data_IF_079578110831
#
_entry.id   IF_079578110831
#
_cell.length_a   1.000
_cell.length_b   1.000
_cell.length_c   1.000
_cell.angle_alpha   90.00
_cell.angle_beta   90.00
_cell.angle_gamma   90.00
#
_symmetry.space_group_name_H-M   'P 1'
#
loop_
_entity.id
_entity.type
_entity.pdbx_description
1 polymer ?
#
# COMPACT_ATOMS: atom_id res chain seq x y z
N UNK A 1 -4.54 11.58 -29.04
CA UNK A 1 -5.08 11.66 -27.80
C UNK A 1 -6.20 10.66 -27.85
N UNK A 2 -5.78 9.86 -26.77
CA UNK A 2 -6.62 8.77 -26.73
C UNK A 2 -7.56 8.74 -25.56
N UNK A 3 -9.22 8.11 -26.51
CA UNK A 3 -10.07 8.29 -26.26
C UNK A 3 -10.49 7.06 -24.88
N UNK A 4 -10.79 8.42 -23.95
CA UNK A 4 -11.04 7.45 -22.66
C UNK A 4 -12.30 6.84 -22.94
N UNK A 5 -12.00 5.37 -22.73
CA UNK A 5 -13.28 4.66 -22.68
C UNK A 5 -14.08 4.52 -21.38
N UNK A 6 -15.11 5.02 -21.30
CA UNK A 6 -15.87 5.34 -20.04
C UNK A 6 -17.12 4.22 -20.01
N UNK A 7 -16.48 2.76 -19.26
CA UNK A 7 -17.88 1.72 -19.40
C UNK A 7 -18.79 2.32 -19.03
N UNK A 8 -19.82 2.59 -20.07
CA UNK A 8 -21.16 3.14 -19.28
C UNK A 8 -22.04 2.57 -18.33
N UNK A 9 -22.03 2.63 -16.91
CA UNK A 9 -22.43 2.21 -16.19
C UNK A 9 -23.54 2.28 -16.80
N UNK A 10 -25.04 1.55 -16.27
CA UNK A 10 -26.26 1.55 -15.82
C UNK A 10 -27.12 2.93 -14.80
N UNK A 11 -27.34 4.20 -15.14
CA UNK A 11 -27.60 5.08 -14.56
C UNK A 11 -28.48 4.56 -12.97
N UNK A 12 -29.38 3.71 -13.33
CA UNK A 12 -29.89 3.30 -12.14
C UNK A 12 -28.64 2.55 -11.12
N UNK A 13 -27.55 1.77 -10.92
CA UNK A 13 -26.49 1.66 -10.03
C UNK A 13 -25.63 2.28 -9.39
N UNK A 14 -25.67 3.83 -10.03
CA UNK A 14 -25.25 4.95 -9.80
C UNK A 14 -26.25 5.62 -8.27
N UNK A 15 -27.51 5.66 -8.52
CA UNK A 15 -28.48 6.43 -8.04
C UNK A 15 -28.80 5.00 -6.69
N UNK A 16 -28.97 3.82 -6.86
CA UNK A 16 -28.98 2.72 -6.08
C UNK A 16 -27.76 3.00 -4.92
N UNK A 17 -26.60 2.90 -5.25
CA UNK A 17 -25.47 3.06 -4.25
C UNK A 17 -25.49 5.06 -3.37
N UNK A 18 -25.61 5.74 -4.01
CA UNK A 18 -25.90 7.02 -3.10
C UNK A 18 -27.26 6.40 -2.25
N UNK A 19 -28.09 5.55 -2.74
CA UNK A 19 -29.56 6.09 -1.75
C UNK A 19 -28.58 4.82 -0.61
N UNK A 20 -28.27 3.81 -0.57
CA UNK A 20 -28.00 3.35 0.08
C UNK A 20 -26.67 3.28 1.28
N UNK A 21 -25.89 4.32 0.23
CA UNK A 21 -25.01 5.38 1.16
C UNK A 21 -25.49 6.24 2.30
N UNK A 22 -26.45 6.56 2.01
CA UNK A 22 -27.38 7.85 2.35
C UNK A 22 -28.03 7.45 3.54
N UNK A 23 -28.99 6.07 3.39
CA UNK A 23 -29.50 4.84 4.64
C UNK A 23 -28.35 4.77 5.44
N UNK A 24 -27.52 4.41 5.36
CA UNK A 24 -25.95 4.03 5.94
C UNK A 24 -25.47 4.46 7.03
N UNK A 25 -25.74 6.36 6.25
CA UNK A 25 -25.55 7.43 7.31
C UNK A 25 -26.58 7.89 8.29
N UNK A 26 -27.80 7.85 8.11
CA UNK A 26 -28.73 7.46 8.88
C UNK A 26 -28.16 7.10 10.64
N UNK A 27 -28.57 7.78 11.87
CA UNK A 27 -28.59 7.70 12.91
C UNK A 27 -29.72 7.15 13.84
N UNK A 28 -29.72 5.82 14.19
CA UNK A 28 -30.73 4.64 14.79
C UNK A 28 -31.46 3.65 14.10
N UNK A 29 -29.88 2.91 12.86
CA UNK A 29 -30.12 1.86 12.13
C UNK A 29 -29.40 1.18 13.56
N UNK A 30 -29.88 -0.25 13.63
CA UNK A 30 -29.36 -1.71 13.69
C UNK A 30 -28.15 -1.88 13.30
N UNK A 31 -27.56 -2.87 13.95
CA UNK A 31 -26.19 -2.95 13.50
C UNK A 31 -26.10 -3.81 12.46
N UNK A 32 -27.11 -4.95 12.75
CA UNK A 32 -27.91 -6.22 11.74
C UNK A 32 -28.29 -5.86 10.47
N UNK A 33 -29.10 -4.04 10.30
CA UNK A 33 -29.31 -3.49 9.38
C UNK A 33 -28.63 -2.90 8.36
N UNK A 34 -27.57 -2.42 9.06
CA UNK A 34 -26.43 -1.76 8.85
C UNK A 34 -25.35 -2.70 8.16
N UNK A 35 -25.19 -4.33 8.12
CA UNK A 35 -24.56 -4.93 7.70
C UNK A 35 -25.24 -5.65 6.55
N UNK A 36 -26.38 -6.06 6.91
CA UNK A 36 -27.05 -6.06 5.27
C UNK A 36 -27.41 -5.21 4.16
N UNK A 37 -26.80 -3.59 4.82
CA UNK A 37 -27.14 -2.45 3.82
C UNK A 37 -25.81 -2.24 3.35
N UNK A 38 -24.71 -2.45 3.62
CA UNK A 38 -23.66 -2.51 3.56
C UNK A 38 -22.92 -3.81 2.06
N UNK A 39 -23.20 -4.78 2.49
CA UNK A 39 -23.46 -5.90 1.85
C UNK A 39 -24.46 -5.93 0.45
N UNK A 40 -25.68 -4.80 0.31
CA UNK A 40 -26.03 -4.82 -0.80
C UNK A 40 -25.58 -3.52 -1.16
N UNK A 41 -24.83 -2.78 -0.60
CA UNK A 41 -23.96 -1.50 -1.55
C UNK A 41 -22.32 -2.18 -1.78
N UNK A 42 -22.06 -3.35 -1.48
CA UNK A 42 -21.00 -4.06 -1.90
C UNK A 42 -21.33 -4.87 -3.31
N UNK A 43 -22.54 -5.41 -3.07
CA UNK A 43 -22.75 -5.72 -4.94
C UNK A 43 -22.40 -4.63 -6.49
N UNK A 44 -23.43 -3.30 -5.66
CA UNK A 44 -23.63 -2.47 -6.44
C UNK A 44 -22.72 -1.73 -6.47
N UNK A 45 -22.28 -1.35 -5.37
CA UNK A 45 -20.91 -0.21 -5.99
C UNK A 45 -19.86 -0.24 -6.95
N UNK A 46 -19.57 0.29 -7.90
CA UNK A 46 -18.60 0.41 -8.30
C UNK A 46 -17.41 -0.38 -7.88
N UNK A 47 -16.96 -1.20 -8.30
CA UNK A 47 -15.62 -2.05 -7.74
C UNK A 47 -14.67 -1.43 -7.14
N UNK A 48 -14.15 -0.72 -6.02
CA UNK A 48 -13.35 -0.04 -5.48
C UNK A 48 -12.24 -0.72 -5.85
N UNK A 49 -11.47 -0.11 -7.38
CA UNK A 49 -10.00 -0.64 -7.42
C UNK A 49 -9.40 -0.68 -6.42
N UNK A 50 -9.57 -1.50 -5.54
CA UNK A 50 -8.55 -1.96 -4.63
C UNK A 50 -7.16 -2.21 -5.24
N UNK A 51 -5.97 -0.93 -4.75
CA UNK A 51 -5.35 -0.38 -5.23
C UNK A 51 -3.96 -1.27 -4.65
N UNK A 52 -3.55 -2.57 -5.77
CA UNK A 52 -2.83 -2.95 -5.29
C UNK A 52 -0.95 -2.43 -5.88
N UNK A 53 -0.26 -1.95 -4.70
CA UNK A 53 1.35 -1.19 -5.22
C UNK A 53 1.71 -2.11 -5.78
N UNK A 54 1.98 -2.02 -7.12
CA UNK A 54 3.23 -2.83 -8.01
C UNK A 54 4.45 -1.83 -7.82
N UNK A 55 5.36 -2.27 -7.13
CA UNK A 55 6.59 -1.19 -7.62
C UNK A 55 6.84 -1.20 -8.90
N UNK A 56 6.73 0.36 -9.61
CA UNK A 56 7.68 0.42 -10.71
C UNK A 56 8.69 -0.37 -11.02
N UNK A 57 8.95 -1.24 -11.87
CA UNK A 57 9.89 -1.95 -12.01
C UNK A 57 11.42 -0.94 -12.57
N UNK A 58 11.22 -0.05 -13.12
CA UNK A 58 11.72 0.93 -13.66
C UNK A 58 12.62 2.00 -12.60
N UNK A 59 11.67 2.55 -11.81
CA UNK A 59 11.88 3.30 -10.97
C UNK A 59 12.11 3.11 -9.12
N UNK A 60 11.86 1.31 -9.12
CA UNK A 60 12.57 0.71 -7.95
C UNK A 60 14.14 0.62 -8.64
N UNK A 61 14.42 0.36 -9.64
CA UNK A 61 15.61 0.15 -10.05
C UNK A 61 16.51 1.54 -9.70
N UNK A 62 15.95 2.18 -9.86
CA UNK A 62 16.74 3.92 -9.91
C UNK A 62 16.98 3.79 -8.43
N UNK A 63 15.47 3.83 -7.93
CA UNK A 63 16.18 3.56 -6.19
C UNK A 63 16.94 2.55 -5.90
N UNK A 64 16.97 1.56 -5.67
CA UNK A 64 18.32 0.42 -5.58
C UNK A 64 19.64 1.06 -6.20
N UNK A 65 19.50 1.79 -7.45
CA UNK A 65 20.86 1.87 -7.81
C UNK A 65 21.40 3.39 -6.91
N UNK A 66 20.30 4.02 -6.42
CA UNK A 66 20.67 5.34 -5.09
C UNK A 66 20.96 4.48 -4.31
N UNK A 67 20.37 3.97 -3.70
CA UNK A 67 20.76 2.97 -2.01
C UNK A 67 21.95 2.52 -2.29
N UNK A 68 22.11 1.76 -3.62
CA UNK A 68 23.86 0.74 -3.64
C UNK A 68 24.62 2.06 -3.31
N UNK A 69 24.52 3.44 -4.16
CA UNK A 69 25.56 4.56 -4.23
C UNK A 69 25.46 5.47 -2.77
N UNK A 70 24.22 5.17 -2.08
CA UNK A 70 24.76 5.91 -0.62
C UNK A 70 25.75 5.49 0.19
N UNK A 71 25.48 5.92 1.76
CA UNK A 71 26.22 5.18 2.93
C UNK A 71 25.10 4.06 3.30
N UNK A 72 25.88 3.38 4.06
CA UNK A 72 24.95 2.32 4.78
C UNK A 72 24.22 1.77 3.66
N UNK A 73 24.47 1.14 2.33
CA UNK A 73 23.32 0.65 1.31
C UNK A 73 22.86 -0.89 1.71
N UNK A 74 23.04 -1.73 2.74
CA UNK A 74 22.73 -2.90 3.32
C UNK A 74 21.41 -2.26 4.14
N UNK A 75 21.95 -1.39 5.27
CA UNK A 75 21.43 -0.66 6.11
C UNK A 75 19.91 -0.07 5.97
N UNK A 76 19.94 0.98 4.36
CA UNK A 76 18.94 1.64 4.13
C UNK A 76 18.12 0.87 3.31
N UNK A 77 18.71 -0.19 2.63
CA UNK A 77 17.66 -1.38 1.82
C UNK A 77 17.09 -2.22 2.63
N UNK A 78 17.20 -2.53 3.70
CA UNK A 78 16.47 -2.67 4.61
C UNK A 78 15.33 -2.75 5.55
N UNK A 79 15.17 -1.20 5.61
CA UNK A 79 14.43 -0.25 5.98
C UNK A 79 13.38 -0.16 5.22
N UNK A 80 14.02 0.28 3.71
CA UNK A 80 13.35 0.51 2.51
C UNK A 80 12.11 -0.87 2.38
N UNK A 81 12.80 -1.86 2.43
CA UNK A 81 11.91 -3.24 2.38
C UNK A 81 11.13 -3.11 3.50
N UNK A 82 11.45 -2.69 4.56
CA UNK A 82 10.08 -2.93 5.95
C UNK A 82 9.48 -1.75 5.50
N UNK A 83 9.76 -0.54 5.19
CA UNK A 83 8.60 0.69 4.97
C UNK A 83 7.86 0.41 3.98
N UNK A 84 8.14 -0.23 2.68
CA UNK A 84 6.85 -0.74 1.71
C UNK A 84 5.96 -1.54 2.26
N UNK A 85 6.80 -2.51 3.17
CA UNK A 85 5.60 -3.56 3.77
C UNK A 85 4.86 -3.02 4.71
N UNK A 86 4.49 -1.75 4.97
CA UNK A 86 3.42 -1.48 5.82
C UNK A 86 2.74 -0.06 5.15
N UNK A 87 2.57 -0.04 3.60
CA UNK A 87 2.00 1.32 2.99
C UNK A 87 0.95 0.83 2.96
N UNK A 88 0.08 2.19 3.63
CA UNK A 88 -1.92 1.92 3.58
C UNK A 88 -2.04 2.23 2.21
N UNK A 89 -2.47 1.50 1.58
CA UNK A 89 -3.04 1.49 -0.04
C UNK A 89 -4.50 2.12 -0.31
N UNK A 90 -5.51 2.57 0.81
CA UNK A 90 -6.35 2.94 0.75
C UNK A 90 -6.57 4.77 0.32
N UNK A 91 -5.71 4.96 1.13
CA UNK A 91 -4.84 6.46 0.86
C UNK A 91 -4.81 7.14 -0.01
N UNK A 92 -5.04 8.51 -0.54
CA UNK A 92 -4.37 9.45 -1.28
C UNK A 92 -3.43 9.23 -1.92
N UNK A 93 -2.14 9.43 0.08
CA UNK A 93 -0.92 9.83 -0.11
C UNK A 93 -0.01 8.55 -0.32
N UNK A 94 -0.76 7.24 0.17
CA UNK A 94 -0.16 6.01 0.26
C UNK A 94 1.06 5.90 1.42
N UNK A 95 0.79 6.36 2.12
CA UNK A 95 1.14 6.35 3.78
C UNK A 95 2.13 5.13 4.21
N UNK A 96 3.29 5.27 5.03
CA UNK A 96 3.28 4.15 5.50
C UNK A 96 3.18 4.36 7.01
N UNK A 97 2.21 3.34 7.15
CA UNK A 97 1.59 2.91 8.87
C UNK A 97 2.35 2.53 9.61
N UNK A 98 3.66 2.61 9.85
CA UNK A 98 4.41 1.68 10.57
C UNK A 98 5.22 3.44 11.49
N UNK A 99 5.41 2.64 12.88
CA UNK A 99 6.22 3.90 13.58
C UNK A 99 7.60 3.26 13.45
N UNK A 100 8.76 4.49 13.71
CA UNK A 100 9.79 4.13 13.43
C UNK A 100 10.66 2.96 14.42
N UNK A 101 9.66 2.75 15.57
CA UNK A 101 9.58 1.37 16.39
C UNK A 101 9.85 -0.02 15.43
N UNK A 102 8.72 0.23 14.75
CA UNK A 102 8.03 -1.33 14.34
C UNK A 102 9.09 -1.07 12.80
N UNK A 103 9.36 -0.09 12.12
CA UNK A 103 10.38 0.00 11.36
C UNK A 103 11.75 -0.71 11.97
N UNK A 104 12.31 -0.40 12.59
CA UNK A 104 13.69 -1.08 13.39
C UNK A 104 13.58 -2.10 13.61
N UNK A 105 12.31 -2.67 14.34
CA UNK A 105 11.99 -4.20 14.23
C UNK A 105 12.14 -5.04 13.05
N UNK A 106 11.31 -4.51 12.03
CA UNK A 106 11.35 -5.45 10.97
C UNK A 106 12.70 -5.36 10.18
N UNK A 107 13.36 -4.05 10.18
CA UNK A 107 14.79 -3.77 9.43
C UNK A 107 15.57 -4.63 10.56
N UNK A 108 15.74 -5.50 11.61
CA UNK A 108 16.42 -5.98 12.63
C UNK A 108 17.50 -4.33 13.12
N UNK A 109 17.21 -3.39 13.11
CA UNK A 109 18.35 -2.45 13.85
C UNK A 109 17.35 -1.65 14.44
N UNK A 110 17.52 -0.48 14.80
CA UNK A 110 17.44 0.69 15.62
C UNK A 110 16.49 2.13 15.70
N UNK A 111 15.86 2.83 15.85
CA UNK A 111 15.12 3.85 15.37
C UNK A 111 15.79 5.23 14.60
N UNK A 112 17.22 4.99 15.85
CA UNK A 112 18.43 5.85 15.05
C UNK A 112 18.87 5.78 13.73
N UNK A 113 18.77 4.60 13.27
CA UNK A 113 19.46 4.24 12.16
C UNK A 113 18.39 4.18 10.94
N UNK A 114 16.54 4.08 11.66
CA UNK A 114 15.75 3.98 10.53
C UNK A 114 15.85 5.49 10.38
N UNK A 115 16.12 6.45 11.19
CA UNK A 115 15.54 8.02 10.86
C UNK A 115 16.71 8.61 10.13
N UNK A 116 17.38 7.82 10.18
CA UNK A 116 18.87 8.31 9.07
C UNK A 116 18.81 7.38 7.76
N UNK A 117 18.05 6.53 7.66
CA UNK A 117 17.57 5.90 6.51
C UNK A 117 16.41 6.55 5.29
N UNK A 118 15.46 7.30 6.64
CA UNK A 118 14.22 7.37 6.12
C UNK A 118 14.56 8.70 5.49
N UNK A 119 15.63 9.85 5.98
CA UNK A 119 16.02 10.89 5.43
C UNK A 119 16.29 10.53 4.43
N UNK A 120 17.53 9.55 4.23
CA UNK A 120 18.18 9.45 2.79
C UNK A 120 17.13 9.02 1.95
N UNK A 121 16.14 7.98 1.89
CA UNK A 121 15.54 7.47 1.44
C UNK A 121 14.16 8.70 0.44
N UNK A 122 13.97 9.66 1.34
CA UNK A 122 13.88 11.16 1.16
C UNK A 122 14.30 12.16 0.42
N UNK A 123 15.57 12.36 0.06
CA UNK A 123 16.69 13.29 -0.69
C UNK A 123 17.09 12.17 -1.78
N UNK A 124 17.00 10.95 -2.08
CA UNK A 124 16.69 10.04 -3.38
C UNK A 124 15.57 10.29 -3.63
N UNK A 125 14.52 10.45 -3.27
CA UNK A 125 12.81 10.51 -4.06
C UNK A 125 12.22 10.04 -3.57
N UNK A 126 12.51 8.54 -3.07
CA UNK A 126 11.74 7.03 -2.66
C UNK A 126 10.67 7.27 -1.50
N UNK A 127 10.75 8.36 -0.91
CA UNK A 127 9.70 8.27 0.46
C UNK A 127 9.85 9.85 -0.06
N UNK A 128 8.50 10.01 0.81
CA UNK A 128 7.83 11.60 0.88
C UNK A 128 7.87 12.01 2.47
N UNK A 129 7.88 13.33 3.31
CA UNK A 129 7.83 13.55 4.60
C UNK A 129 6.93 13.89 4.28
N UNK A 130 5.56 14.26 5.23
CA UNK A 130 4.33 14.42 5.02
C UNK A 130 4.23 15.01 6.53
N UNK A 131 5.13 14.88 7.52
CA UNK A 131 4.80 15.13 8.74
C UNK A 131 6.24 14.59 9.91
N UNK A 132 6.56 14.82 10.94
CA UNK A 132 7.56 15.00 11.76
C UNK A 132 7.19 13.05 11.88
N UNK A 133 7.73 11.91 11.56
CA UNK A 133 8.07 10.74 12.01
C UNK A 133 6.48 10.00 10.97
N UNK A 134 5.95 10.46 10.14
CA UNK A 134 5.13 10.55 8.88
C UNK A 134 5.88 10.47 7.51
N UNK A 135 5.27 9.66 6.90
CA UNK A 135 6.19 9.16 5.72
C UNK A 135 5.15 8.65 4.41
N UNK A 136 5.26 8.83 3.17
CA UNK A 136 4.88 8.30 2.04
C UNK A 136 5.59 7.65 0.88
N UNK A 137 5.07 6.59 0.04
CA UNK A 137 6.02 6.04 -1.10
C UNK A 137 5.34 7.80 -1.86
N UNK A 138 7.05 7.35 -2.77
CA UNK A 138 6.61 8.53 -3.96
C UNK A 138 6.08 7.90 -4.73
N UNK A 139 4.94 8.29 -5.19
CA UNK A 139 3.67 7.62 -6.46
C UNK A 139 4.08 7.10 -7.54
N UNK A 140 5.66 7.65 -8.49
CA UNK A 140 6.39 7.44 -9.35
C UNK A 140 6.50 5.95 -9.19
N UNK A 141 7.12 5.72 -7.57
CA UNK A 141 7.83 4.53 -7.23
C UNK A 141 6.67 3.34 -7.12
N UNK A 142 5.57 3.40 -6.42
CA UNK A 142 4.36 3.13 -6.40
C UNK A 142 3.44 3.45 -7.48
N UNK A 143 3.36 1.90 -7.86
CA UNK A 143 2.37 2.33 -9.08
C UNK A 143 0.92 0.88 -8.55
N UNK A 144 -0.17 1.56 -9.49
CA UNK A 144 -1.28 0.93 -8.85
C UNK A 144 -1.37 0.12 -10.13
N UNK A 145 -1.69 -1.43 -9.82
CA UNK A 145 -1.85 -2.60 -10.36
C UNK A 145 -3.76 -2.97 -9.84
N UNK A 146 -4.02 -4.13 -10.69
CA UNK A 146 -5.34 -5.00 -10.08
C UNK A 146 -5.19 -6.18 -9.57
N UNK A 147 -6.09 -6.14 -7.98
CA UNK A 147 -6.13 -7.00 -6.82
C UNK A 147 -6.28 -8.14 -7.53
N UNK A 148 -6.92 -8.93 -8.24
CA UNK A 148 -7.80 -9.83 -8.64
C UNK A 148 -7.16 -10.57 -9.56
N UNK A 149 -6.25 -10.04 -10.59
CA UNK A 149 -5.28 -10.81 -10.85
C UNK A 149 -3.80 -11.27 -10.38
N UNK A 150 -3.88 -10.52 -9.35
CA UNK A 150 -2.22 -10.47 -8.65
C UNK A 150 -3.07 -12.24 -7.85
N UNK A 151 -3.90 -12.02 -6.95
CA UNK A 151 -4.06 -13.10 -6.35
C UNK A 151 -4.32 -14.21 -7.13
N UNK A 152 -5.02 -14.24 -8.28
CA UNK A 152 -5.12 -15.25 -9.25
C UNK A 152 -4.20 -16.22 -9.41
N UNK A 153 -2.87 -14.98 -9.86
CA UNK A 153 -1.15 -15.57 -10.07
C UNK A 153 -0.51 -16.39 -8.89
N UNK A 154 -0.76 -15.40 -7.69
CA UNK A 154 -0.72 -15.87 -6.56
C UNK A 154 -0.88 -17.79 -6.28
N UNK A 155 -2.75 -17.85 -6.06
CA UNK A 155 -2.59 -19.64 -5.84
C UNK A 155 -1.82 -20.41 -6.39
N UNK A 156 -1.14 -19.92 -7.57
CA UNK A 156 0.00 -20.79 -8.55
C UNK A 156 1.33 -20.84 -7.63
N UNK A 157 1.75 -20.55 -6.73
CA UNK A 157 2.65 -20.23 -6.17
C UNK A 157 2.67 -20.54 -4.70
N UNK A 158 3.79 -21.03 -4.24
CA UNK A 158 3.80 -21.33 -2.46
C UNK A 158 4.61 -20.43 -2.16
N UNK A 159 4.04 -19.83 -0.89
CA UNK A 159 4.33 -18.70 -0.30
C UNK A 159 6.31 -19.25 0.37
N UNK A 160 6.76 -17.76 0.41
CA UNK A 160 8.19 -17.75 1.01
C UNK A 160 7.95 -18.26 2.49
N UNK A 161 9.23 -19.19 2.70
CA UNK A 161 9.20 -19.57 3.77
C UNK A 161 10.69 -18.92 4.37
N UNK A 162 10.37 -18.43 5.57
CA UNK A 162 12.23 -18.24 6.22
C UNK A 162 12.60 -19.38 6.63
N UNK A 163 14.29 -19.55 6.71
CA UNK A 163 15.01 -20.43 6.04
C UNK A 163 15.67 -20.10 8.01
N UNK A 164 15.37 -20.92 8.65
CA UNK A 164 16.10 -20.52 9.92
C UNK A 164 17.65 -20.96 9.80
N UNK A 165 18.54 -20.23 10.38
CA UNK A 165 20.11 -21.34 10.14
C UNK A 165 20.13 -21.82 11.22
N UNK A 166 20.54 -22.82 10.43
CA UNK A 166 20.89 -24.31 10.88
C UNK A 166 21.83 -24.01 12.04
N UNK A 167 21.23 -25.04 13.21
CA UNK A 167 22.30 -24.54 14.76
C UNK A 167 23.42 -25.20 13.96
N UNK A 168 24.35 -25.00 14.20
CA UNK A 168 25.53 -25.01 13.78
C UNK A 168 25.68 -26.25 15.20
N UNK A 169 26.17 -27.19 14.91
CA UNK A 169 26.42 -28.35 15.92
C UNK A 169 28.04 -28.20 16.00
#
# INVERSE_FOLDING_TARGET
>A
MAAKVTRMRPKRYDILCESIQLALDMPGLKQETRDDLADVLGRFAPPEPWSFVMLNPDQQRLVLKAINRGEKPALTLRVWNAAISHIRYDTEHKEIMASCHRLADDADTNPKEVYRAMARLTEIGAVLKLRPGRYAINPHVGWVGDLVKRQEAAKAVPPVRVVEPDSVA
#
